data_IF_916454139517
#
_entry.id   IF_916454139517
#
_cell.length_a   1.000
_cell.length_b   1.000
_cell.length_c   1.000
_cell.angle_alpha   90.00
_cell.angle_beta   90.00
_cell.angle_gamma   90.00
#
_symmetry.space_group_name_H-M   'P 1'
#
loop_
_entity.id
_entity.type
_entity.pdbx_description
1 polymer ?
#
# COMPACT_ATOMS: atom_id res chain seq x y z
N UNK A 1 -6.37 18.15 39.68
CA UNK A 1 -5.11 17.22 39.88
C UNK A 1 -4.85 16.46 38.69
N UNK A 2 -6.14 15.77 37.58
CA UNK A 2 -5.82 15.08 36.39
C UNK A 2 -4.93 16.11 35.53
N UNK A 3 -5.47 17.70 35.43
CA UNK A 3 -5.05 18.53 34.55
C UNK A 3 -3.56 18.70 34.33
N UNK A 4 -3.25 18.66 36.14
CA UNK A 4 -1.82 18.79 36.19
C UNK A 4 -0.96 17.85 35.48
N UNK A 5 -1.48 16.66 35.63
CA UNK A 5 -0.62 15.11 35.20
C UNK A 5 -0.19 15.20 33.90
N UNK A 6 -1.32 15.36 33.22
CA UNK A 6 -1.29 15.90 31.59
C UNK A 6 -1.14 17.13 30.89
N UNK A 7 -0.64 18.17 31.67
CA UNK A 7 -0.02 19.37 31.20
C UNK A 7 0.82 19.32 29.51
N UNK A 8 1.69 18.15 30.35
CA UNK A 8 2.70 18.13 28.59
C UNK A 8 2.36 17.31 28.39
N UNK A 9 1.23 16.82 27.77
CA UNK A 9 0.89 15.77 27.18
C UNK A 9 1.33 14.51 26.21
N UNK A 10 2.18 14.18 27.59
CA UNK A 10 2.43 12.57 27.80
C UNK A 10 1.67 11.77 27.69
N UNK A 11 2.31 10.64 26.81
CA UNK A 11 1.47 9.18 27.06
C UNK A 11 0.92 8.67 28.47
N UNK A 12 -0.46 7.60 28.25
CA UNK A 12 -1.26 7.40 29.02
C UNK A 12 -0.04 6.33 30.04
N UNK A 13 0.65 5.61 29.66
CA UNK A 13 2.12 5.11 30.89
C UNK A 13 2.70 6.29 30.94
N UNK A 14 3.38 7.12 30.48
CA UNK A 14 4.17 7.97 31.71
C UNK A 14 3.20 8.94 32.65
N UNK A 15 2.18 9.29 32.09
CA UNK A 15 1.52 10.15 33.03
C UNK A 15 0.84 8.98 34.53
N UNK A 16 0.43 8.14 33.75
CA UNK A 16 0.06 6.73 35.23
C UNK A 16 1.33 6.41 36.09
N UNK A 17 2.55 6.16 35.47
CA UNK A 17 4.01 6.24 36.35
C UNK A 17 4.24 7.83 37.20
N UNK A 18 4.25 8.81 36.51
CA UNK A 18 4.45 10.22 36.73
C UNK A 18 3.34 10.08 38.51
N UNK A 19 2.02 9.97 37.96
CA UNK A 19 1.16 9.60 38.95
C UNK A 19 1.45 9.20 39.93
N UNK A 20 2.02 7.76 40.18
CA UNK A 20 1.86 7.08 40.99
C UNK A 20 2.77 7.25 42.13
N UNK A 21 3.92 7.70 41.66
CA UNK A 21 5.33 8.23 42.19
C UNK A 21 4.95 9.58 43.42
N UNK A 22 3.83 10.16 43.45
CA UNK A 22 3.35 10.90 44.14
C UNK A 22 2.08 11.53 44.94
N UNK A 23 0.78 10.82 43.68
CA UNK A 23 -0.12 10.67 44.70
C UNK A 23 -0.84 9.47 44.28
N UNK A 24 -1.82 9.31 45.01
CA UNK A 24 -2.89 7.99 45.28
C UNK A 24 -4.32 8.52 45.61
N UNK A 25 -5.64 7.83 44.85
CA UNK A 25 -6.85 7.68 45.25
C UNK A 25 -7.49 6.40 43.41
N UNK A 26 -8.74 6.10 44.41
CA UNK A 26 -9.35 5.06 43.85
C UNK A 26 -9.66 5.53 42.40
N UNK A 27 -9.58 4.56 41.63
CA UNK A 27 -9.76 4.66 40.03
C UNK A 27 -8.55 5.55 39.10
N UNK A 28 -7.58 6.05 39.67
CA UNK A 28 -6.41 7.50 39.51
C UNK A 28 -6.50 6.54 37.74
N UNK A 29 -6.04 5.43 37.99
CA UNK A 29 -5.19 4.82 36.38
C UNK A 29 -6.67 4.93 35.46
N UNK A 30 -8.08 4.82 35.81
CA UNK A 30 -8.54 4.77 34.60
C UNK A 30 -9.22 6.32 33.89
N UNK A 31 -9.11 7.23 35.47
CA UNK A 31 -9.36 8.10 35.25
C UNK A 31 -8.37 8.98 34.40
N UNK A 32 -7.25 8.63 34.86
CA UNK A 32 -6.00 9.63 33.83
C UNK A 32 -6.27 8.76 32.26
N UNK A 33 -6.75 7.01 31.78
CA UNK A 33 -6.73 7.09 30.56
C UNK A 33 -7.84 7.21 30.20
N UNK A 34 -8.83 7.53 30.89
CA UNK A 34 -10.39 8.02 30.18
C UNK A 34 -10.16 9.57 29.68
N UNK A 35 -9.41 10.47 30.31
CA UNK A 35 -8.89 11.58 30.37
C UNK A 35 -8.12 12.13 29.14
N UNK A 36 -6.86 11.14 29.02
CA UNK A 36 -5.97 11.30 27.90
C UNK A 36 -6.59 10.82 26.40
N UNK A 37 -7.55 9.64 26.58
CA UNK A 37 -7.89 9.31 25.34
C UNK A 37 -8.52 10.28 24.87
N UNK A 38 -9.48 10.94 25.42
CA UNK A 38 -10.17 11.66 24.80
C UNK A 38 -9.49 13.62 24.46
N UNK A 39 -8.31 13.30 24.78
CA UNK A 39 -7.56 14.61 24.60
C UNK A 39 -7.21 15.01 23.12
N UNK A 40 -7.78 16.06 22.53
CA UNK A 40 -7.78 16.12 21.17
C UNK A 40 -6.34 16.89 20.55
N UNK A 41 -5.71 17.36 21.74
CA UNK A 41 -3.84 17.37 20.88
C UNK A 41 -3.73 15.85 21.19
N UNK A 42 -3.42 15.30 22.24
CA UNK A 42 -2.72 13.70 21.99
C UNK A 42 -3.52 13.16 20.81
N UNK A 43 -4.26 13.15 20.30
CA UNK A 43 -5.62 12.67 19.19
C UNK A 43 -4.74 12.80 17.90
N UNK A 44 -4.44 13.70 17.63
CA UNK A 44 -4.30 14.95 16.90
C UNK A 44 -2.53 14.39 16.33
N UNK A 45 -1.61 14.14 17.20
CA UNK A 45 -0.33 14.16 17.39
C UNK A 45 -0.04 12.46 17.51
N UNK A 46 -1.08 11.53 17.73
CA UNK A 46 -0.70 10.01 18.30
C UNK A 46 0.35 9.02 16.73
N UNK A 47 0.77 8.35 16.93
CA UNK A 47 1.48 7.81 16.26
C UNK A 47 0.72 6.58 15.28
N UNK A 48 1.12 6.13 14.22
CA UNK A 48 0.12 5.39 13.74
C UNK A 48 -0.03 3.81 13.63
N UNK A 49 -0.92 3.22 13.52
CA UNK A 49 -1.31 1.72 14.57
C UNK A 49 -0.66 1.14 13.76
N UNK A 50 -0.33 -0.16 14.22
CA UNK A 50 0.65 -1.18 13.98
C UNK A 50 -0.16 -1.28 12.28
N UNK A 51 0.53 -2.62 11.78
CA UNK A 51 0.12 -3.39 10.43
C UNK A 51 -0.84 -4.52 10.91
N UNK A 52 -2.04 -4.55 10.25
CA UNK A 52 -2.57 -5.49 10.43
C UNK A 52 -1.96 -7.12 10.17
N UNK A 53 -2.57 -8.29 10.18
CA UNK A 53 -1.93 -9.39 9.31
C UNK A 53 -2.42 -9.89 8.36
N UNK A 54 -1.75 -9.96 7.16
CA UNK A 54 -2.39 -10.06 6.19
C UNK A 54 -3.01 -10.93 5.50
N UNK A 55 -4.18 -10.26 4.88
CA UNK A 55 -5.23 -11.34 4.14
C UNK A 55 -4.83 -11.46 2.96
N UNK A 56 -4.48 -12.88 3.08
CA UNK A 56 -4.22 -13.42 1.23
C UNK A 56 -5.49 -13.29 0.47
N UNK A 57 -5.14 -13.16 -0.97
CA UNK A 57 -6.37 -13.47 -1.60
C UNK A 57 -6.59 -14.59 -2.07
N UNK A 58 -7.76 -14.76 -1.92
CA UNK A 58 -8.15 -16.33 -2.41
C UNK A 58 -7.03 -16.58 -3.90
N UNK A 59 -6.28 -17.90 -3.72
CA UNK A 59 -5.74 -17.98 -5.19
C UNK A 59 -6.54 -18.64 -6.56
N UNK A 60 -6.30 -18.11 -7.53
CA UNK A 60 -7.33 -19.12 -8.60
C UNK A 60 -6.93 -20.22 -8.66
N UNK A 61 -7.92 -20.82 -9.14
CA UNK A 61 -8.06 -22.31 -9.69
C UNK A 61 -7.42 -22.52 -10.84
N UNK A 62 -7.38 -21.82 -11.65
CA UNK A 62 -6.66 -21.85 -12.97
C UNK A 62 -5.71 -20.35 -13.55
N UNK A 63 -4.37 -20.47 -14.59
CA UNK A 63 -4.34 -19.59 -14.90
C UNK A 63 -5.35 -18.54 -15.77
N UNK A 64 -4.79 -17.52 -15.59
CA UNK A 64 -5.44 -15.50 -16.25
C UNK A 64 -7.26 -15.73 -15.61
N UNK A 65 -7.74 -16.53 -14.70
CA UNK A 65 -8.71 -16.39 -14.04
C UNK A 65 -8.76 -15.32 -13.34
N UNK A 66 -7.77 -14.78 -12.59
CA UNK A 66 -7.91 -13.56 -11.80
C UNK A 66 -6.46 -12.78 -12.18
N UNK A 67 -6.64 -11.53 -12.82
CA UNK A 67 -6.00 -10.51 -12.88
C UNK A 67 -5.89 -9.43 -11.96
N UNK A 68 -4.52 -8.74 -12.01
CA UNK A 68 -4.19 -7.70 -11.54
C UNK A 68 -3.85 -6.54 -11.99
N UNK A 69 -4.24 -5.41 -12.66
CA UNK A 69 -3.91 -3.92 -13.28
C UNK A 69 -3.50 -3.05 -12.43
N UNK A 70 -2.13 -2.15 -12.60
CA UNK A 70 -1.81 -0.98 -12.03
C UNK A 70 -1.37 -0.28 -13.34
N UNK A 71 -1.09 1.05 -12.12
CA UNK A 71 0.08 2.19 -13.58
C UNK A 71 1.12 2.69 -12.99
N UNK A 72 2.32 2.52 -13.30
CA UNK A 72 3.36 3.12 -12.52
C UNK A 72 4.02 4.17 -13.98
N UNK A 73 4.65 4.95 -13.35
CA UNK A 73 5.91 6.10 -13.61
C UNK A 73 7.07 5.33 -14.14
N UNK A 74 8.03 5.46 -15.07
CA UNK A 74 9.21 5.02 -14.73
C UNK A 74 9.85 6.31 -16.52
N UNK A 75 10.56 7.20 -15.40
CA UNK A 75 11.03 8.35 -16.59
C UNK A 75 10.24 9.23 -17.16
N UNK A 76 8.92 9.56 -16.58
CA UNK A 76 8.10 10.31 -17.39
C UNK A 76 7.01 9.44 -18.02
N UNK A 77 7.18 8.26 -18.16
CA UNK A 77 6.72 7.79 -19.10
C UNK A 77 5.75 6.91 -18.39
N UNK A 78 4.25 6.69 -18.75
CA UNK A 78 3.39 5.71 -17.68
C UNK A 78 3.69 4.54 -18.80
N UNK A 79 3.03 3.71 -17.40
CA UNK A 79 2.90 1.96 -18.52
C UNK A 79 1.89 1.47 -17.36
N UNK A 80 0.90 0.63 -18.33
CA UNK A 80 0.63 -0.47 -17.26
C UNK A 80 1.12 -1.63 -17.51
N UNK A 81 0.99 -2.18 -16.41
CA UNK A 81 1.29 -3.77 -15.70
C UNK A 81 0.06 -4.36 -15.75
N UNK A 82 -0.35 -5.69 -16.12
CA UNK A 82 -0.60 -6.99 -15.79
C UNK A 82 -0.61 -8.10 -15.49
N UNK A 83 -0.86 -8.46 -14.08
CA UNK A 83 -0.39 -9.79 -13.92
C UNK A 83 -1.31 -10.90 -13.35
N UNK A 84 -1.09 -11.81 -13.86
CA UNK A 84 -1.53 -12.70 -13.33
C UNK A 84 -1.82 -13.19 -11.96
N UNK A 85 -2.86 -13.93 -11.08
CA UNK A 85 -2.40 -14.36 -9.71
C UNK A 85 -2.12 -15.67 -9.55
N UNK A 86 -2.13 -16.39 -10.95
CA UNK A 86 -1.53 -18.01 -10.86
C UNK A 86 -0.62 -17.91 -11.21
N UNK A 87 -0.06 -17.98 -12.63
CA UNK A 87 1.19 -17.78 -12.85
C UNK A 87 2.25 -16.80 -12.61
N UNK A 88 2.15 -15.66 -12.00
CA UNK A 88 2.87 -14.67 -11.81
C UNK A 88 3.27 -14.11 -13.21
N UNK A 89 2.86 -14.16 -14.09
CA UNK A 89 3.10 -14.08 -15.77
C UNK A 89 2.88 -12.24 -15.24
N UNK A 90 3.55 -11.20 -16.10
CA UNK A 90 3.12 -10.02 -16.27
C UNK A 90 3.32 -10.04 -17.92
N UNK A 91 2.70 -8.86 -17.91
CA UNK A 91 2.61 -7.95 -19.21
C UNK A 91 2.56 -6.31 -18.86
N UNK A 92 3.29 -5.95 -19.79
CA UNK A 92 3.78 -4.12 -19.76
C UNK A 92 3.60 -3.53 -21.08
N UNK A 93 3.16 -2.75 -20.90
CA UNK A 93 2.73 -1.71 -22.09
C UNK A 93 2.63 -0.07 -21.71
N UNK A 94 3.65 0.19 -22.72
CA UNK A 94 4.05 1.89 -22.57
C UNK A 94 2.49 2.44 -23.12
N UNK A 95 2.36 3.82 -22.12
CA UNK A 95 1.21 4.19 -22.65
C UNK A 95 1.35 5.76 -22.68
N UNK A 96 0.94 6.16 -23.77
CA UNK A 96 1.16 7.64 -24.60
C UNK A 96 0.46 8.85 -23.24
N UNK A 97 -0.73 8.16 -22.80
CA UNK A 97 -1.08 8.77 -21.48
C UNK A 97 -1.51 8.43 -20.30
N UNK A 98 -1.90 8.55 -19.11
CA UNK A 98 -2.66 7.70 -17.84
C UNK A 98 -4.62 7.81 -18.26
N UNK A 99 -5.04 8.32 -19.30
CA UNK A 99 -6.33 8.23 -19.44
C UNK A 99 -7.83 7.02 -19.69
N UNK A 100 -7.96 6.72 -19.02
CA UNK A 100 -9.39 5.83 -18.72
C UNK A 100 -9.31 4.77 -20.26
N UNK A 101 -9.59 5.49 -21.38
CA UNK A 101 -9.88 5.06 -22.77
C UNK A 101 -8.01 4.49 -23.07
N UNK A 102 -6.83 5.01 -22.83
CA UNK A 102 -6.09 4.72 -23.54
C UNK A 102 -5.66 3.59 -22.31
N UNK A 103 -5.63 3.49 -21.19
CA UNK A 103 -5.45 2.46 -20.28
C UNK A 103 -6.28 1.07 -21.14
N UNK A 104 -7.61 1.74 -21.34
CA UNK A 104 -8.58 0.20 -21.38
C UNK A 104 -7.92 0.19 -23.25
N UNK A 105 -7.79 0.41 -24.25
CA UNK A 105 -7.04 -0.08 -25.30
C UNK A 105 -5.68 -0.47 -25.12
N UNK A 106 -4.79 -0.31 -24.19
CA UNK A 106 -4.07 -1.55 -24.11
C UNK A 106 -4.06 -2.68 -23.06
N UNK A 107 -5.37 -2.60 -22.37
CA UNK A 107 -5.66 -3.79 -21.76
C UNK A 107 -6.17 -4.79 -22.81
N UNK A 108 -7.17 -4.27 -23.98
CA UNK A 108 -7.85 -5.41 -24.59
C UNK A 108 -6.55 -6.24 -25.49
N UNK A 109 -5.64 -5.88 -25.88
CA UNK A 109 -5.05 -7.02 -26.59
C UNK A 109 -4.57 -8.41 -25.45
N UNK A 110 -4.14 -7.93 -24.61
CA UNK A 110 -4.24 -9.01 -23.79
C UNK A 110 -5.39 -9.44 -23.30
N UNK A 111 -6.39 -9.03 -22.99
CA UNK A 111 -7.59 -9.80 -23.39
C UNK A 111 -7.79 -10.77 -24.47
N UNK A 112 -7.94 -10.28 -25.32
CA UNK A 112 -8.33 -11.01 -26.56
C UNK A 112 -6.56 -12.28 -26.73
N UNK A 113 -5.62 -12.04 -26.30
CA UNK A 113 -4.50 -13.02 -26.34
C UNK A 113 -4.87 -14.26 -25.46
N UNK A 114 -4.86 -13.84 -24.06
CA UNK A 114 -5.31 -14.70 -22.83
C UNK A 114 -6.40 -15.78 -22.47
N UNK A 115 -7.52 -14.37 -23.05
CA UNK A 115 -8.94 -14.72 -22.86
C UNK A 115 -9.22 -13.72 -21.94
N UNK A 116 -10.70 -13.69 -21.62
CA UNK A 116 -11.26 -12.93 -20.49
C UNK A 116 -11.22 -13.42 -19.11
N UNK A 117 -10.69 -12.28 -18.19
CA UNK A 117 -10.75 -13.05 -16.40
C UNK A 117 -11.77 -12.77 -16.16
N UNK A 118 -12.46 -13.74 -15.12
CA UNK A 118 -13.28 -13.78 -14.04
C UNK A 118 -13.19 -12.24 -13.46
N UNK A 119 -12.30 -12.12 -12.88
CA UNK A 119 -11.65 -10.68 -12.06
C UNK A 119 -10.30 -10.30 -11.96
N UNK A 120 -11.06 -8.40 -12.43
CA UNK A 120 -9.92 -7.69 -12.31
C UNK A 120 -9.77 -7.15 -11.22
N UNK A 121 -8.51 -6.70 -10.70
CA UNK A 121 -8.08 -6.36 -9.19
C UNK A 121 -7.20 -5.20 -9.92
N UNK A 122 -8.06 -4.00 -9.83
CA UNK A 122 -6.80 -2.69 -10.07
C UNK A 122 -7.11 -1.76 -8.17
N UNK A 123 -5.99 -0.80 -8.23
CA UNK A 123 -6.37 0.34 -7.64
C UNK A 123 -7.77 0.80 -7.40
N UNK A 124 -8.12 2.34 -6.90
CA UNK A 124 -9.28 3.39 -6.96
C UNK A 124 -8.51 4.41 -7.53
N UNK A 125 -7.74 3.93 -8.82
CA UNK A 125 -7.10 5.54 -9.04
C UNK A 125 -8.38 5.83 -10.26
N UNK A 126 -8.38 7.19 -11.02
CA UNK A 126 -9.36 7.65 -11.53
C UNK A 126 -9.46 6.98 -13.10
N UNK A 127 -8.86 6.15 -13.36
CA UNK A 127 -8.77 5.90 -14.77
C UNK A 127 -9.44 4.52 -14.62
N UNK A 128 -9.67 3.70 -13.27
CA UNK A 128 -10.11 2.43 -13.37
C UNK A 128 -11.36 2.66 -12.17
N UNK A 129 -11.42 3.45 -11.62
CA UNK A 129 -13.14 4.06 -11.29
C UNK A 129 -14.00 5.12 -12.47
N UNK A 130 -13.68 5.13 -13.49
CA UNK A 130 -14.12 5.65 -14.90
C UNK A 130 -15.49 4.81 -15.00
N UNK A 131 -16.32 5.44 -15.59
CA UNK A 131 -17.82 4.96 -16.26
C UNK A 131 -17.51 4.02 -17.73
N UNK A 132 -16.13 4.51 -17.94
CA UNK A 132 -15.33 3.62 -19.47
C UNK A 132 -15.11 2.36 -18.85
N UNK A 133 -14.16 2.40 -17.90
CA UNK A 133 -13.93 1.17 -16.83
C UNK A 133 -15.18 -0.04 -16.86
N UNK A 134 -15.85 0.63 -16.34
CA UNK A 134 -17.32 0.07 -15.79
C UNK A 134 -17.93 -0.31 -16.73
N UNK A 135 -17.88 0.31 -18.22
CA UNK A 135 -18.54 -0.03 -19.31
C UNK A 135 -17.79 -1.46 -19.78
N UNK A 136 -16.02 -1.45 -19.84
CA UNK A 136 -15.68 -2.27 -20.15
C UNK A 136 -16.21 -3.84 -19.46
N UNK A 137 -16.12 -3.66 -18.23
CA UNK A 137 -16.07 -4.48 -17.22
C UNK A 137 -17.29 -5.08 -17.83
N UNK A 138 -18.90 -4.18 -17.80
CA UNK A 138 -19.80 -5.14 -18.31
C UNK A 138 -19.87 -5.53 -19.38
N UNK A 139 -19.27 -4.84 -20.53
CA UNK A 139 -19.80 -5.24 -22.20
C UNK A 139 -18.76 -6.64 -21.81
N UNK A 140 -17.31 -6.96 -21.69
CA UNK A 140 -16.58 -8.55 -21.58
C UNK A 140 -17.21 -9.37 -20.12
N UNK A 141 -18.09 -8.98 -19.75
CA UNK A 141 -18.63 -10.08 -18.45
C UNK A 141 -17.49 -10.06 -17.19
N UNK A 142 -16.60 -9.54 -16.78
CA UNK A 142 -16.01 -9.71 -16.16
C UNK A 142 -16.18 -9.01 -14.59
N UNK A 143 -15.64 -9.32 -13.59
CA UNK A 143 -15.96 -8.39 -12.05
C UNK A 143 -14.75 -7.45 -11.82
N UNK A 144 -15.12 -6.24 -11.83
CA UNK A 144 -14.11 -5.36 -11.49
C UNK A 144 -13.97 -5.24 -9.78
N UNK A 145 -12.87 -5.38 -9.14
CA UNK A 145 -12.60 -5.14 -7.51
C UNK A 145 -11.77 -4.07 -7.38
N UNK A 146 -11.60 -3.20 -6.74
CA UNK A 146 -10.91 -1.93 -6.50
C UNK A 146 -10.70 -2.35 -5.00
N UNK A 147 -9.04 -1.95 -4.84
CA UNK A 147 -8.53 -2.00 -3.64
C UNK A 147 -8.94 -0.71 -2.28
N UNK A 148 -8.81 -0.71 -1.73
CA UNK A 148 -9.14 0.39 -0.60
C UNK A 148 -7.95 1.41 -1.09
N UNK A 149 -8.15 2.94 -1.33
CA UNK A 149 -7.64 3.35 -0.88
C UNK A 149 -6.28 3.58 0.10
N UNK A 150 -5.02 3.76 -0.43
CA UNK A 150 -3.76 3.92 0.88
C UNK A 150 -3.75 2.80 1.48
N UNK A 151 -4.14 1.65 0.85
CA UNK A 151 -3.76 0.38 1.56
C UNK A 151 -3.36 -0.39 0.28
N UNK A 152 -2.10 0.11 -0.62
CA UNK A 152 -1.60 -1.17 -1.64
C UNK A 152 -0.96 -2.46 -1.46
N UNK A 153 -1.16 -2.79 -0.10
CA UNK A 153 -0.63 -4.27 0.53
C UNK A 153 -1.56 -5.18 0.00
N UNK A 154 -3.18 -4.75 0.05
CA UNK A 154 -4.08 -5.63 -0.52
C UNK A 154 -3.76 -6.14 -2.07
N UNK A 155 -2.89 -5.15 -2.72
CA UNK A 155 -2.55 -5.60 -4.05
C UNK A 155 -0.81 -5.93 -4.15
N UNK A 156 -0.19 -6.54 -2.87
CA UNK A 156 0.96 -6.86 -2.82
C UNK A 156 1.52 -7.43 -4.01
N UNK A 157 0.93 -8.43 -4.75
CA UNK A 157 1.57 -9.23 -5.65
C UNK A 157 1.96 -8.12 -6.85
N UNK A 158 0.95 -7.31 -6.99
CA UNK A 158 0.88 -6.25 -8.33
C UNK A 158 2.05 -5.28 -7.70
N UNK A 159 2.43 -4.73 -6.76
CA UNK A 159 3.46 -4.43 -6.55
C UNK A 159 4.76 -4.64 -6.48
N UNK A 160 4.96 -5.94 -6.06
CA UNK A 160 6.17 -6.68 -6.40
C UNK A 160 6.21 -6.98 -7.90
N UNK A 161 4.99 -7.09 -8.32
CA UNK A 161 5.40 -7.42 -10.12
C UNK A 161 5.84 -6.10 -11.09
N UNK A 162 5.55 -4.85 -10.25
CA UNK A 162 5.99 -2.94 -10.36
C UNK A 162 7.00 -2.83 -10.30
N UNK A 163 7.32 -3.57 -9.13
CA UNK A 163 9.20 -3.27 -8.44
C UNK A 163 10.53 -4.22 -9.29
N UNK A 164 9.80 -5.40 -9.78
CA UNK A 164 10.41 -6.49 -10.62
C UNK A 164 10.52 -5.68 -11.92
N UNK A 165 9.44 -5.09 -12.23
CA UNK A 165 9.44 -4.38 -13.97
C UNK A 165 10.49 -3.64 -13.80
N UNK A 166 10.35 -2.38 -12.63
CA UNK A 166 10.85 -1.32 -13.01
C UNK A 166 12.35 -1.80 -13.13
N UNK A 167 12.43 -2.15 -12.27
CA UNK A 167 14.45 -2.95 -11.78
C UNK A 167 14.35 -3.63 -13.19
N UNK A 168 14.07 -4.01 -13.79
CA UNK A 168 14.16 -5.02 -15.24
C UNK A 168 14.33 -3.90 -16.34
N UNK A 169 13.32 -2.98 -16.58
CA UNK A 169 13.42 -1.64 -17.06
C UNK A 169 14.55 -1.38 -16.93
N UNK A 170 15.17 -0.55 -15.48
CA UNK A 170 16.23 0.44 -15.30
C UNK A 170 17.38 -0.56 -15.71
N UNK A 171 17.80 -1.53 -15.46
CA UNK A 171 18.56 -2.57 -15.64
C UNK A 171 19.14 -2.58 -17.35
N UNK A 172 17.69 -2.76 -17.71
CA UNK A 172 18.09 -2.94 -19.71
C UNK A 172 18.41 -1.77 -20.14
N UNK A 173 17.92 -0.56 -19.51
CA UNK A 173 18.22 0.72 -20.38
C UNK A 173 20.05 1.06 -19.50
N UNK A 174 20.13 1.10 -18.40
CA UNK A 174 21.64 1.41 -18.09
C UNK A 174 22.78 0.52 -18.95
N UNK A 175 22.28 -0.60 -19.07
CA UNK A 175 23.01 -1.63 -19.76
C UNK A 175 22.75 -1.45 -21.70
N UNK A 176 22.02 -0.85 -22.13
CA UNK A 176 21.51 -0.56 -23.70
C UNK A 176 21.38 -1.59 -24.14
N UNK A 177 20.39 -2.67 -22.93
CA UNK A 177 20.01 -3.69 -23.71
C UNK A 177 18.50 -3.89 -24.14
N UNK A 178 18.03 -4.76 -24.85
CA UNK A 178 16.73 -5.10 -25.19
C UNK A 178 15.76 -5.52 -23.87
N UNK A 179 14.40 -4.50 -23.02
CA UNK A 179 13.89 -4.90 -21.99
C UNK A 179 12.85 -5.89 -22.61
N UNK A 180 12.70 -6.45 -23.76
CA UNK A 180 11.76 -7.51 -24.18
C UNK A 180 12.33 -9.05 -24.09
N UNK A 181 13.80 -8.58 -24.37
CA UNK A 181 14.51 -10.17 -23.57
C UNK A 181 14.67 -10.39 -22.39
N UNK A 182 14.79 -9.43 -21.93
CA UNK A 182 14.68 -9.63 -20.48
C UNK A 182 13.11 -9.69 -19.79
N UNK A 183 12.38 -9.44 -20.17
CA UNK A 183 10.81 -9.87 -20.19
C UNK A 183 10.80 -11.26 -20.48
N UNK A 184 11.56 -12.16 -21.20
CA UNK A 184 11.11 -13.48 -21.69
C UNK A 184 12.12 -14.07 -20.94
N UNK A 185 13.12 -13.65 -20.33
CA UNK A 185 14.15 -14.36 -19.69
C UNK A 185 13.65 -14.95 -18.13
N UNK A 186 12.52 -13.55 -17.42
CA UNK A 186 12.07 -13.48 -16.90
C UNK A 186 10.73 -14.46 -16.61
N UNK A 187 10.19 -14.99 -17.68
CA UNK A 187 9.20 -15.53 -17.78
C UNK A 187 9.33 -16.58 -17.98
N UNK A 188 10.61 -17.19 -18.67
CA UNK A 188 11.27 -19.10 -18.13
C UNK A 188 11.84 -18.96 -17.47
N UNK A 189 12.47 -17.77 -16.27
CA UNK A 189 12.61 -18.11 -14.99
C UNK A 189 11.64 -19.08 -13.77
N UNK A 190 12.65 -20.19 -13.64
CA UNK A 190 11.59 -21.07 -12.57
C UNK A 190 11.89 -20.27 -10.85
N UNK A 191 10.29 -20.35 -10.89
CA UNK A 191 10.10 -20.04 -9.22
C UNK A 191 10.17 -20.85 -7.99
N UNK A 192 11.07 -20.12 -7.36
CA UNK A 192 12.01 -21.67 -5.69
C UNK A 192 11.03 -22.40 -5.51
N UNK A 193 9.70 -22.38 -5.20
CA UNK A 193 8.96 -23.27 -4.16
C UNK A 193 7.92 -24.08 -5.56
N UNK A 194 7.77 -23.40 -6.50
CA UNK A 194 7.08 -24.43 -7.54
C UNK A 194 8.06 -25.02 -8.57
N UNK A 195 9.22 -24.80 -8.68
CA UNK A 195 10.03 -25.30 -10.09
C UNK A 195 9.49 -24.78 -11.37
N UNK A 196 8.49 -24.22 -11.56
CA UNK A 196 7.92 -23.81 -12.76
C UNK A 196 8.12 -22.58 -13.18
N UNK A 197 8.19 -21.95 -14.41
CA UNK A 197 8.09 -20.61 -15.03
C UNK A 197 6.98 -19.97 -15.06
N UNK A 198 6.96 -18.74 -14.88
CA UNK A 198 5.51 -18.27 -14.84
C UNK A 198 4.89 -18.47 -16.75
N UNK A 199 5.59 -18.75 -17.82
CA UNK A 199 5.09 -19.29 -19.24
C UNK A 199 4.46 -20.95 -18.82
N UNK A 200 5.16 -21.56 -18.04
CA UNK A 200 5.15 -22.96 -18.15
C UNK A 200 3.99 -22.70 -17.41
N UNK A 201 3.55 -22.12 -16.46
CA UNK A 201 2.61 -22.14 -15.71
C UNK A 201 1.01 -21.73 -16.14
N UNK A 202 1.24 -20.53 -17.49
CA UNK A 202 -0.09 -19.74 -17.72
C UNK A 202 -0.25 -20.78 -19.29
N UNK A 203 1.14 -21.00 -19.83
CA UNK A 203 1.45 -21.74 -21.57
C UNK A 203 1.38 -23.19 -21.53
N UNK A 204 1.62 -23.92 -20.61
CA UNK A 204 2.16 -24.98 -20.08
C UNK A 204 3.39 -25.40 -20.61
N UNK A 205 4.05 -24.89 -21.09
CA UNK A 205 5.43 -25.16 -21.99
C UNK A 205 6.16 -23.07 -21.58
N UNK A 206 7.63 -23.57 -21.39
CA UNK A 206 8.99 -22.56 -21.62
C UNK A 206 8.07 -22.09 -23.46
N UNK A 207 8.70 -20.90 -23.00
CA UNK A 207 8.57 -20.19 -24.62
C UNK A 207 10.83 -20.57 -24.84
N UNK A 208 10.65 -20.50 -26.49
CA UNK A 208 12.61 -20.45 -26.61
C UNK A 208 13.10 -19.10 -26.55
N UNK A 209 14.36 -19.24 -25.68
CA UNK A 209 14.80 -18.06 -24.97
C UNK A 209 16.31 -18.41 -25.93
N UNK A 210 17.01 -16.68 -25.82
CA UNK A 210 18.13 -17.62 -26.45
C UNK A 210 19.38 -18.61 -25.85
N UNK A 211 19.03 -19.28 -24.49
CA UNK A 211 19.73 -20.37 -24.04
C UNK A 211 19.38 -21.09 -24.89
N UNK A 212 20.28 -22.23 -24.90
CA UNK A 212 20.15 -23.67 -25.00
C UNK A 212 18.82 -24.10 -24.22
N UNK A 213 17.90 -25.28 -25.13
CA UNK A 213 16.94 -25.04 -24.37
C UNK A 213 16.27 -26.42 -25.24
N UNK A 214 16.20 -27.83 -24.13
CA UNK A 214 16.06 -29.21 -24.36
C UNK A 214 14.37 -29.06 -25.27
N UNK A 215 14.29 -29.44 -26.25
CA UNK A 215 13.08 -29.73 -27.40
C UNK A 215 11.66 -29.98 -26.22
N UNK A 216 11.78 -31.10 -25.44
CA UNK A 216 10.82 -31.41 -24.08
C UNK A 216 10.22 -30.19 -23.13
N UNK A 217 11.02 -29.43 -23.13
CA UNK A 217 10.74 -28.18 -21.85
C UNK A 217 9.86 -27.55 -22.96
N UNK A 218 9.77 -27.12 -24.42
CA UNK A 218 9.22 -26.20 -25.46
C UNK A 218 8.04 -27.09 -25.97
N UNK A 219 7.56 -28.55 -25.38
CA UNK A 219 6.19 -29.11 -25.62
C UNK A 219 5.40 -29.15 -24.57
N UNK A 220 3.94 -28.52 -24.84
CA UNK A 220 3.11 -28.51 -24.12
C UNK A 220 2.92 -29.54 -22.84
N UNK A 221 3.06 -29.40 -21.26
CA UNK A 221 2.99 -29.77 -20.41
C UNK A 221 1.63 -29.86 -19.75
N UNK A 222 0.61 -30.11 -19.63
CA UNK A 222 0.04 -30.09 -18.28
C UNK A 222 0.43 -30.54 -16.86
N UNK A 223 0.31 -29.11 -15.83
CA UNK A 223 0.61 -28.93 -14.78
C UNK A 223 -0.29 -29.59 -14.14
N UNK A 224 0.58 -31.06 -13.04
CA UNK A 224 0.21 -31.90 -11.92
C UNK A 224 -0.55 -30.61 -10.90
N UNK A 225 -0.51 -31.81 -9.87
CA UNK A 225 -1.47 -30.91 -8.83
C UNK A 225 -0.32 -29.98 -7.74
N UNK A 226 0.53 -30.25 -8.31
CA UNK A 226 1.62 -29.64 -7.21
C UNK A 226 1.38 -28.47 -7.59
N UNK A 227 1.50 -27.90 -8.54
CA UNK A 227 1.30 -25.78 -8.36
C UNK A 227 0.39 -25.54 -7.37
N UNK A 228 -0.77 -26.13 -7.02
CA UNK A 228 -1.91 -25.12 -6.03
C UNK A 228 -1.07 -25.39 -4.93
N UNK A 229 -0.30 -26.39 -4.53
CA UNK A 229 0.73 -26.86 -3.35
C UNK A 229 1.31 -25.86 -3.13
N UNK A 230 2.53 -25.82 -4.14
CA UNK A 230 3.50 -24.92 -4.21
C UNK A 230 3.30 -23.14 -4.26
N UNK A 231 1.83 -22.62 -4.57
CA UNK A 231 1.21 -21.61 -4.76
C UNK A 231 0.90 -20.85 -3.40
N UNK A 232 0.36 -22.21 -2.28
CA UNK A 232 0.14 -22.30 -1.18
C UNK A 232 0.81 -22.00 -0.34
N UNK A 233 1.85 -22.44 -0.28
CA UNK A 233 3.21 -22.65 0.44
C UNK A 233 4.06 -21.32 0.51
N UNK A 234 4.12 -21.08 -0.78
CA UNK A 234 4.59 -19.60 -1.16
C UNK A 234 3.90 -18.40 -0.63
N UNK A 235 2.28 -18.23 -0.58
CA UNK A 235 1.62 -17.32 0.12
C UNK A 235 1.86 -17.90 1.93
N UNK A 236 1.59 -18.89 2.53
CA UNK A 236 1.86 -18.92 3.93
C UNK A 236 3.65 -18.37 4.35
N UNK A 237 4.29 -18.42 3.30
CA UNK A 237 5.56 -18.14 3.87
C UNK A 237 5.36 -16.69 3.53
N UNK A 238 4.83 -15.98 2.99
CA UNK A 238 4.77 -14.37 2.54
C UNK A 238 3.72 -14.01 4.14
N UNK A 239 3.07 -14.41 4.31
CA UNK A 239 2.33 -14.43 5.26
C UNK A 239 2.88 -14.43 6.87
N UNK A 240 3.75 -15.17 6.91
CA UNK A 240 3.78 -15.27 8.08
C UNK A 240 5.15 -14.08 7.96
N UNK A 241 6.34 -14.12 7.22
CA UNK A 241 6.86 -13.08 7.18
C UNK A 241 6.58 -11.56 7.38
N UNK A 242 5.00 -11.31 6.83
CA UNK A 242 4.62 -10.26 7.07
C UNK A 242 4.08 -9.93 8.31
N UNK A 243 3.05 -10.63 8.85
CA UNK A 243 2.59 -10.95 10.32
C UNK A 243 3.55 -11.35 11.48
N UNK A 244 4.86 -10.65 11.31
CA UNK A 244 5.98 -10.96 12.71
C UNK A 244 5.43 -9.89 13.71
N UNK A 245 5.30 -8.29 13.26
CA UNK A 245 4.40 -7.26 13.54
C UNK A 245 3.24 -6.97 13.57
N UNK A 246 2.42 -7.93 12.75
CA UNK A 246 0.60 -7.85 12.78
C UNK A 246 -0.16 -7.21 13.62
N UNK A 247 -0.36 -6.71 14.12
CA UNK A 247 -2.08 -6.73 15.30
C UNK A 247 -3.01 -6.73 15.11
N UNK A 248 -3.49 -7.42 15.24
CA UNK A 248 -5.46 -7.58 14.73
C UNK A 248 -6.12 -6.46 15.15
N UNK A 249 -6.48 -5.61 14.71
CA UNK A 249 -7.50 -4.39 15.04
C UNK A 249 -9.11 -4.73 15.32
N UNK A 250 -9.43 -4.06 16.09
CA UNK A 250 -10.69 -4.19 16.38
C UNK A 250 -11.48 -4.19 15.16
N UNK A 251 -12.66 -4.47 14.74
CA UNK A 251 -13.65 -3.92 13.84
C UNK A 251 -14.41 -2.85 14.34
N UNK A 252 -14.70 -1.92 13.36
CA UNK A 252 -15.31 -0.41 13.51
C UNK A 252 -16.68 -0.58 13.08
N UNK A 253 -17.87 -0.05 14.09
CA UNK A 253 -19.16 -0.29 13.61
C UNK A 253 -19.22 1.23 12.72
N UNK A 254 -20.60 1.71 12.07
CA UNK A 254 -21.34 2.68 11.56
C UNK A 254 -21.62 3.60 13.20
N UNK A 255 -21.03 4.63 13.02
CA UNK A 255 -20.94 5.65 14.23
C UNK A 255 -20.13 5.69 14.89
N UNK A 256 -19.00 5.00 14.50
CA UNK A 256 -17.79 5.00 15.40
C UNK A 256 -17.49 6.16 15.23
N UNK A 257 -16.76 7.11 16.63
CA UNK A 257 -15.64 8.27 16.01
C UNK A 257 -14.53 7.90 15.77
N UNK A 258 -13.70 8.53 14.58
CA UNK A 258 -12.71 8.14 14.71
C UNK A 258 -11.44 8.78 14.27
N UNK A 259 -10.39 9.02 13.76
CA UNK A 259 -9.73 10.11 13.23
C UNK A 259 -8.52 8.99 11.82
N UNK A 260 -8.77 9.90 11.02
CA UNK A 260 -7.76 9.75 9.66
C UNK A 260 -7.18 10.57 9.55
N UNK A 261 -6.26 10.73 8.69
CA UNK A 261 -5.49 11.36 7.97
C UNK A 261 -5.40 11.71 7.05
N UNK A 262 -5.57 13.06 5.90
CA UNK A 262 -5.97 13.49 5.00
C UNK A 262 -5.17 13.43 3.85
N UNK A 263 -4.82 13.04 2.75
CA UNK A 263 -4.01 13.17 2.01
C UNK A 263 -2.93 14.54 1.94
N UNK A 264 -1.82 14.26 2.06
CA UNK A 264 -0.74 15.21 2.41
C UNK A 264 -0.69 15.47 3.44
N UNK A 265 -1.23 15.08 4.88
CA UNK A 265 -1.17 16.06 6.06
C UNK A 265 -0.80 14.26 7.15
N UNK A 266 0.40 15.01 8.15
CA UNK A 266 0.87 14.03 8.91
C UNK A 266 -0.10 14.15 10.13
N UNK A 267 -0.80 14.92 10.43
CA UNK A 267 -1.81 14.84 11.46
C UNK A 267 -2.86 14.10 11.52
N UNK A 268 -3.90 13.21 12.84
CA UNK A 268 -4.74 12.85 12.42
C UNK A 268 -6.58 14.04 12.46
N UNK A 269 -6.96 13.60 11.46
CA UNK A 269 -8.68 14.86 11.97
C UNK A 269 -9.56 13.98 12.28
N UNK A 270 -10.21 14.39 13.23
CA UNK A 270 -11.48 13.44 13.36
C UNK A 270 -12.85 13.68 12.59
N UNK A 271 -13.20 12.27 12.41
CA UNK A 271 -14.12 11.80 11.43
C UNK A 271 -15.27 10.81 12.37
N UNK A 272 -16.30 10.27 11.27
CA UNK A 272 -17.22 9.48 11.87
C UNK A 272 -17.31 7.97 10.53
N UNK A 273 -17.73 7.02 11.18
CA UNK A 273 -17.73 5.55 10.10
C UNK A 273 -19.11 6.18 9.83
N UNK A 274 -19.26 5.91 8.30
CA UNK A 274 -20.70 6.02 7.73
C UNK A 274 -20.75 4.75 7.47
N UNK A 275 -20.00 4.08 6.47
CA UNK A 275 -20.59 2.48 6.18
C UNK A 275 -19.55 2.16 6.41
N UNK A 276 -19.70 0.80 6.51
CA UNK A 276 -18.82 -0.25 6.90
C UNK A 276 -19.05 -0.91 5.00
N UNK A 277 -17.67 -1.53 4.23
CA UNK A 277 -17.64 -2.12 2.92
C UNK A 277 -17.79 -3.52 3.05
N UNK A 278 -18.47 -4.13 2.24
CA UNK A 278 -18.46 -5.25 1.51
C UNK A 278 -16.95 -5.51 1.47
N UNK A 279 -15.66 -4.98 1.22
CA UNK A 279 -14.01 -5.16 1.30
C UNK A 279 -13.71 -5.26 2.49
N UNK A 280 -13.49 -6.80 2.78
CA UNK A 280 -12.75 -6.59 3.98
C UNK A 280 -11.58 -5.42 4.79
N UNK A 281 -12.15 -4.99 5.77
CA UNK A 281 -11.22 -3.76 6.53
C UNK A 281 -11.36 -2.60 6.19
N UNK A 282 -12.52 -1.95 5.04
CA UNK A 282 -12.69 -0.86 4.66
C UNK A 282 -13.51 -0.42 5.03
N UNK A 283 -13.85 0.93 4.60
CA UNK A 283 -14.49 1.71 5.56
C UNK A 283 -15.07 2.78 4.76
N UNK A 284 -16.25 3.44 4.58
CA UNK A 284 -16.64 4.82 4.57
C UNK A 284 -16.92 5.70 5.77
N UNK A 285 -16.15 6.57 5.79
CA UNK A 285 -16.12 7.95 6.95
C UNK A 285 -16.07 9.48 6.33
N UNK A 286 -16.73 10.05 7.22
CA UNK A 286 -17.01 11.42 6.73
C UNK A 286 -15.83 12.15 7.24
N UNK A 287 -15.35 13.52 7.28
CA UNK A 287 -14.73 14.26 8.25
C UNK A 287 -14.97 15.70 7.43
N UNK A 288 -15.10 16.38 8.06
CA UNK A 288 -15.34 17.79 7.64
C UNK A 288 -16.75 18.14 6.20
N UNK A 289 -17.35 17.38 6.43
CA UNK A 289 -18.60 16.94 5.18
C UNK A 289 -17.61 16.45 3.99
N UNK A 290 -17.01 15.68 3.73
CA UNK A 290 -15.84 15.23 2.46
C UNK A 290 -16.03 13.49 3.21
N UNK A 291 -16.25 12.55 2.14
CA UNK A 291 -16.58 11.06 2.61
C UNK A 291 -15.14 10.33 1.95
N UNK A 292 -14.53 9.87 3.14
CA UNK A 292 -13.58 9.34 1.96
C UNK A 292 -13.24 7.72 2.65
N UNK A 293 -13.10 6.45 1.69
CA UNK A 293 -12.99 5.26 1.60
C UNK A 293 -11.51 5.29 2.38
N UNK A 294 -11.45 4.30 3.58
CA UNK A 294 -10.11 4.10 4.55
C UNK A 294 -10.30 2.39 4.77
N UNK A 295 -8.71 2.40 5.07
CA UNK A 295 -8.50 1.00 5.78
C UNK A 295 -8.74 0.84 7.00
N UNK A 296 -9.11 -0.01 7.77
CA UNK A 296 -8.71 -0.32 8.90
C UNK A 296 -8.10 0.69 9.68
N UNK A 297 -6.65 0.13 8.85
CA UNK A 297 -5.69 0.54 9.75
C UNK A 297 -5.35 2.13 9.88
N UNK A 298 -6.00 2.64 8.93
CA UNK A 298 -5.95 4.64 8.58
C UNK A 298 -6.95 4.85 9.62
N UNK A 299 -7.81 4.45 10.38
CA UNK A 299 -8.71 4.59 11.42
C UNK A 299 -7.91 4.07 12.71
N UNK A 300 -8.01 5.15 13.51
CA UNK A 300 -7.73 5.24 14.89
C UNK A 300 -9.31 6.04 15.82
N UNK A 301 -9.69 4.76 16.22
CA UNK A 301 -10.88 4.77 17.26
C UNK A 301 -10.74 5.48 18.41
N UNK A 302 -11.50 6.48 18.78
CA UNK A 302 -11.05 7.41 19.88
C UNK A 302 -12.70 7.58 20.62
N UNK A 303 -12.41 7.68 21.78
CA UNK A 303 -13.37 8.35 22.53
C UNK A 303 -13.95 9.01 22.73
N UNK A 304 -14.01 9.83 22.02
CA UNK A 304 -14.14 11.79 21.64
C UNK A 304 -15.89 11.52 21.37
N UNK A 305 -16.49 12.22 21.73
CA UNK A 305 -17.79 12.67 21.29
C UNK A 305 -18.15 13.53 20.47
N UNK A 306 -18.74 12.95 19.33
CA UNK A 306 -19.01 13.65 18.26
C UNK A 306 -19.87 15.07 18.13
N UNK A 307 -19.98 15.75 19.40
CA UNK A 307 -20.38 16.88 19.53
C UNK A 307 -19.85 18.18 20.11
N UNK A 308 -18.34 18.26 19.38
CA UNK A 308 -17.48 19.53 19.43
C UNK A 308 -17.20 19.97 18.19
N UNK A 309 -18.22 20.40 17.61
CA UNK A 309 -17.60 21.62 16.86
C UNK A 309 -16.67 22.45 16.96
N UNK A 310 -15.44 22.60 16.56
CA UNK A 310 -14.97 23.61 16.84
C UNK A 310 -15.60 24.83 16.32
N UNK A 311 -15.61 25.54 17.11
CA UNK A 311 -15.94 26.60 16.87
C UNK A 311 -14.83 27.21 16.38
N UNK A 312 -14.32 27.69 15.17
CA UNK A 312 -13.40 28.66 14.51
C UNK A 312 -13.42 29.89 16.04
N UNK A 313 -12.35 30.40 16.81
CA UNK A 313 -12.61 31.56 17.72
C UNK A 313 -11.67 32.06 15.94
N UNK A 314 -12.77 32.96 15.20
CA UNK A 314 -12.08 33.96 14.72
C UNK A 314 -11.34 35.17 15.60
N UNK A 315 -10.24 35.03 15.54
CA UNK A 315 -9.33 35.92 15.94
C UNK A 315 -9.01 37.13 15.30
N UNK A 316 -9.69 38.25 15.12
CA UNK A 316 -9.68 39.51 15.18
C UNK A 316 -8.26 40.30 14.61
N UNK A 317 -8.35 40.25 13.19
CA UNK A 317 -7.83 40.92 12.13
C UNK A 317 -7.62 42.46 13.16
N UNK A 318 -6.09 42.24 13.68
CA UNK A 318 -5.95 43.93 13.64
C UNK A 318 -5.02 44.44 12.72
N UNK A 319 -5.45 45.06 11.87
CA UNK A 319 -5.12 45.85 10.72
C UNK A 319 -4.28 47.06 11.79
N UNK A 320 -2.72 47.28 11.32
CA UNK A 320 -1.91 47.95 11.47
C UNK A 320 -0.68 48.08 10.22
N UNK A 321 -0.94 49.55 9.55
CA UNK A 321 -0.69 49.73 8.35
C UNK A 321 1.46 49.51 8.25
N UNK A 322 1.55 50.25 6.94
CA UNK A 322 3.05 50.44 6.59
C UNK A 322 4.12 50.76 7.54
N UNK A 323 5.59 50.69 6.96
CA UNK A 323 6.08 50.98 6.55
C UNK A 323 7.57 50.32 6.42
N UNK A 324 8.37 50.33 5.56
CA UNK A 324 9.80 50.19 4.98
C UNK A 324 11.02 49.29 5.41
N UNK A 325 11.33 49.13 4.30
CA UNK A 325 12.71 48.79 3.70
C UNK A 325 13.61 47.99 4.09
N UNK A 326 13.71 46.94 2.83
CA UNK A 326 14.87 46.45 2.42
C UNK A 326 15.83 46.23 3.53
N UNK A 327 16.30 45.09 3.55
CA UNK A 327 18.33 45.01 3.27
C UNK A 327 18.29 43.35 3.11
N UNK A 328 18.74 42.46 2.79
CA UNK A 328 19.00 41.01 2.63
C UNK A 328 20.42 41.07 3.11
N UNK A 329 19.89 39.52 4.02
CA UNK A 329 21.39 39.27 4.28
C UNK A 329 21.19 37.51 4.49
N UNK A 330 22.16 36.86 3.70
CA UNK A 330 22.19 35.70 3.41
C UNK A 330 22.09 35.02 4.75
N UNK A 331 21.41 33.85 5.22
CA UNK A 331 21.30 33.14 6.22
C UNK A 331 21.85 31.76 5.80
N UNK A 332 22.80 31.87 6.61
CA UNK A 332 23.90 30.26 6.43
C UNK A 332 22.71 29.23 7.29
N UNK A 333 22.87 28.05 6.33
CA UNK A 333 22.44 26.81 7.11
C UNK A 333 23.26 26.31 7.96
N UNK A 334 23.34 25.05 9.32
CA UNK A 334 24.00 24.78 9.59
C UNK A 334 24.11 23.61 8.93
N UNK A 335 25.83 23.43 8.82
CA UNK A 335 25.56 22.27 8.15
C UNK A 335 26.26 21.01 9.48
N UNK A 336 24.91 20.20 9.27
CA UNK A 336 24.96 19.13 10.16
C UNK A 336 26.32 18.22 9.69
N UNK A 337 27.03 18.27 10.82
CA UNK A 337 28.40 17.12 11.15
C UNK A 337 28.08 15.22 10.48
N UNK A 338 28.98 15.35 9.23
CA UNK A 338 28.90 14.11 8.63
C UNK A 338 29.10 12.80 9.63
N UNK A 339 27.85 11.62 9.70
CA UNK A 339 27.98 10.75 10.80
C UNK A 339 28.86 9.54 10.31
N UNK A 340 30.24 9.27 11.16
CA UNK A 340 30.93 8.69 10.86
C UNK A 340 30.31 7.47 10.76
N UNK A 341 30.25 6.44 9.55
CA UNK A 341 29.75 5.35 9.68
C UNK A 341 30.88 4.53 9.77
N UNK A 342 31.17 3.51 11.42
CA UNK A 342 31.85 3.13 11.57
C UNK A 342 31.39 1.56 10.74
N UNK A 343 32.41 1.27 9.75
CA UNK A 343 32.51 -0.31 9.30
C UNK A 343 32.42 -1.25 10.79
N UNK A 344 31.59 -2.79 10.06
CA UNK A 344 31.20 -3.87 11.43
C UNK A 344 32.86 -4.55 11.73
N UNK A 345 32.74 -4.66 13.20
CA UNK A 345 34.13 -5.10 13.29
C UNK A 345 34.81 -6.68 12.01
N UNK A 346 33.52 -7.33 12.02
CA UNK A 346 34.18 -8.86 11.23
C UNK A 346 34.62 -8.45 9.50
N UNK A 347 34.46 -6.52 9.00
CA UNK A 347 35.07 -6.90 7.86
C UNK A 347 36.91 -6.17 7.55
N UNK A 348 37.19 -6.32 9.42
CA UNK A 348 38.56 -6.42 9.23
C UNK A 348 39.28 -7.73 8.59
N UNK A 349 38.71 -8.80 8.78
CA UNK A 349 39.19 -10.13 8.53
C UNK A 349 39.48 -10.38 6.70
N UNK A 350 38.88 -9.41 5.93
CA UNK A 350 38.95 -9.58 4.54
C UNK A 350 40.18 -8.76 3.75
N UNK A 351 41.04 -9.39 4.35
CA UNK A 351 42.46 -9.00 2.81
C UNK A 351 41.92 -8.91 1.25
N UNK A 352 41.49 -8.18 0.75
CA UNK A 352 41.62 -8.04 -0.55
C UNK A 352 42.91 -7.93 -1.64
N UNK A 353 43.39 -8.83 -1.52
CA UNK A 353 44.87 -9.22 -2.61
C UNK A 353 43.75 -8.93 -4.12
#
# INVERSE_FOLDING_TARGET
>A
MLSKIHSSHLGIGKCKRRARDVLFWPGMNQQITDMISKCNTCNTYRNAQAREPLKSHELPGRPWQKIAVDLFELDKQDYVVIVDYYSKLFEVSHLPNSKSKTVINHIKPHLARYGIPEIIISDNGPEFSSHEFEELAKHYGFKHITSSPTYSQSNGLVERAVQTEKNTLKKAKAENKDFHLALLDYRNTPMEEINLSPAQMLMGRRTRTRLPTTPSLLEPQYPTDNIKEGLRRRAEIQQQYYNRHGKVLQPLNTGDTVRIRKPGQKTWTPAEVTKVTESPRSYVVVSDGTSYRRNRRDLIKTAETTGSRCQATASQQRTLGDSHKNTSRPVKEPENPARVIRPPAWLKDYHTS
#
